data_IF_168851822737
#
_entry.id   IF_168851822737
#
_cell.length_a   1.000
_cell.length_b   1.000
_cell.length_c   1.000
_cell.angle_alpha   90.00
_cell.angle_beta   90.00
_cell.angle_gamma   90.00
#
_symmetry.space_group_name_H-M   'P 1'
#
loop_
_entity.id
_entity.type
_entity.pdbx_description
1 polymer ?
#
# COMPACT_ATOMS: atom_id res chain seq x y z
N UNK A 1 2.12 -16.87 2.92
CA UNK A 1 1.22 -15.17 2.06
C UNK A 1 1.17 -15.91 0.60
N UNK A 2 -0.42 -15.76 0.48
CA UNK A 2 -0.53 -15.38 -1.07
C UNK A 2 0.36 -14.07 -1.57
N UNK A 3 -0.08 -13.91 -2.83
CA UNK A 3 0.69 -12.39 -3.28
C UNK A 3 -0.64 -11.47 -3.49
N UNK A 4 -1.80 -11.53 -3.15
CA UNK A 4 -2.72 -10.68 -2.41
C UNK A 4 -2.41 -10.05 -1.25
N UNK A 5 -2.04 -10.54 -0.54
CA UNK A 5 -1.85 -10.73 0.98
C UNK A 5 -0.44 -10.04 1.18
N UNK A 6 0.42 -9.93 0.76
CA UNK A 6 1.72 -9.12 0.50
C UNK A 6 1.67 -8.25 -0.50
N UNK A 7 1.20 -7.23 -0.34
CA UNK A 7 0.68 -5.92 -0.65
C UNK A 7 2.04 -5.38 -0.47
N UNK A 8 2.28 -4.42 -1.86
CA UNK A 8 3.86 -3.65 -1.50
C UNK A 8 3.12 -2.27 -0.58
N UNK A 9 4.54 -1.75 -0.16
CA UNK A 9 4.69 -0.40 0.61
C UNK A 9 4.89 0.39 0.19
N UNK A 10 4.52 1.85 -0.74
CA UNK A 10 5.76 3.23 -0.95
C UNK A 10 6.50 3.36 0.36
N UNK A 11 7.65 4.26 -0.44
CA UNK A 11 8.34 4.73 0.45
C UNK A 11 8.38 6.05 1.63
N UNK A 12 7.16 6.78 0.83
CA UNK A 12 6.17 7.20 1.71
C UNK A 12 5.72 6.87 2.64
N UNK A 13 5.07 5.68 2.45
CA UNK A 13 3.51 5.86 3.86
C UNK A 13 5.17 5.11 4.60
N UNK A 14 6.04 4.35 4.20
CA UNK A 14 7.51 3.66 5.53
C UNK A 14 8.13 5.05 6.07
N UNK A 15 8.37 5.97 5.57
CA UNK A 15 8.50 7.14 6.23
C UNK A 15 7.36 7.59 7.26
N UNK A 16 6.63 7.54 7.03
CA UNK A 16 5.33 7.88 7.89
C UNK A 16 5.26 7.21 8.90
N UNK A 17 5.28 5.67 8.82
CA UNK A 17 5.29 4.40 9.95
C UNK A 17 6.55 4.75 10.80
N UNK A 18 7.75 5.00 9.95
CA UNK A 18 9.05 4.92 10.94
C UNK A 18 9.06 6.46 11.59
N UNK A 19 8.75 7.23 11.91
CA UNK A 19 8.45 8.59 12.36
C UNK A 19 8.52 8.46 13.91
N UNK A 20 9.31 9.28 14.08
CA UNK A 20 9.56 8.90 15.95
C UNK A 20 10.50 7.62 16.44
N UNK A 21 10.58 6.85 15.14
CA UNK A 21 11.17 4.94 15.58
C UNK A 21 12.54 5.18 14.94
N UNK A 22 13.38 6.05 14.53
CA UNK A 22 14.81 6.12 13.73
C UNK A 22 15.86 4.57 14.26
N UNK A 23 15.51 4.65 15.65
CA UNK A 23 16.20 3.52 16.15
C UNK A 23 16.03 2.17 16.07
N UNK A 24 14.72 2.00 15.33
CA UNK A 24 14.20 0.33 14.71
C UNK A 24 14.28 -0.27 13.21
N UNK A 25 14.97 -1.32 13.41
CA UNK A 25 14.78 -1.74 12.18
C UNK A 25 12.83 -1.69 11.09
N UNK A 26 12.67 -1.61 10.61
CA UNK A 26 11.99 -1.76 9.42
C UNK A 26 11.37 -2.83 8.90
N UNK A 27 10.42 -3.88 9.21
CA UNK A 27 10.17 -5.19 8.79
C UNK A 27 8.56 -5.12 7.67
N UNK A 28 8.84 -6.08 6.62
CA UNK A 28 7.92 -5.66 5.83
C UNK A 28 7.85 -7.05 4.91
N UNK A 29 7.11 -7.70 5.58
CA UNK A 29 6.67 -8.73 4.67
C UNK A 29 5.93 -8.85 2.86
N UNK A 30 6.87 -8.23 2.16
CA UNK A 30 6.30 -7.73 1.02
C UNK A 30 7.73 -7.03 0.15
N UNK A 31 6.67 -6.35 -1.01
CA UNK A 31 7.67 -5.20 -1.70
C UNK A 31 7.68 -3.91 -1.58
N UNK A 32 9.27 -3.24 -1.22
CA UNK A 32 8.94 -1.74 -1.22
C UNK A 32 9.42 -1.16 -2.52
N UNK A 33 8.20 -0.72 -2.85
CA UNK A 33 8.40 0.78 -3.87
C UNK A 33 8.74 2.03 -3.76
N UNK A 34 9.25 2.62 -4.92
CA UNK A 34 9.75 3.80 -4.54
C UNK A 34 8.70 4.48 -5.02
N UNK A 35 8.50 5.51 -4.76
CA UNK A 35 7.30 7.23 -4.89
C UNK A 35 8.14 8.53 -5.04
N UNK A 36 7.85 8.60 -6.09
CA UNK A 36 8.48 9.80 -7.09
C UNK A 36 7.87 11.34 -6.31
N UNK A 37 7.06 11.25 -5.22
CA UNK A 37 6.50 12.28 -4.54
C UNK A 37 7.10 13.26 -3.39
N UNK A 38 8.04 11.54 -3.31
CA UNK A 38 8.65 11.99 -1.60
C UNK A 38 10.28 12.53 -2.61
N UNK A 39 10.69 13.55 -2.12
CA UNK A 39 12.01 14.16 -2.47
C UNK A 39 13.00 13.82 -1.65
N UNK A 40 12.97 13.62 -0.04
CA UNK A 40 13.83 13.54 1.12
C UNK A 40 13.45 12.08 1.46
N UNK A 41 14.20 11.21 1.88
CA UNK A 41 14.29 9.96 2.52
C UNK A 41 15.22 10.00 4.01
N UNK A 42 14.90 9.89 4.79
CA UNK A 42 15.57 9.81 6.32
C UNK A 42 16.15 8.41 5.64
N UNK A 43 17.73 8.36 6.36
CA UNK A 43 18.45 7.35 6.70
C UNK A 43 17.89 6.49 7.80
N UNK A 44 17.07 5.32 7.29
CA UNK A 44 16.58 4.09 8.15
C UNK A 44 16.81 2.59 7.65
N UNK A 45 16.94 1.48 8.35
CA UNK A 45 17.18 0.39 8.35
C UNK A 45 15.77 -0.34 8.08
N UNK A 46 16.07 -0.80 6.71
CA UNK A 46 14.67 -1.44 6.44
C UNK A 46 14.99 -3.06 6.01
N UNK A 47 14.70 -3.78 5.73
CA UNK A 47 13.87 -5.32 6.07
C UNK A 47 12.72 -5.57 4.81
N UNK A 48 12.59 -5.97 3.76
CA UNK A 48 11.71 -6.60 3.00
C UNK A 48 11.78 -7.65 2.09
N UNK A 49 10.76 -8.35 1.82
CA UNK A 49 11.28 -9.55 1.16
C UNK A 49 11.89 -9.26 -0.80
N UNK A 50 11.42 -7.92 -1.12
CA UNK A 50 11.57 -7.59 -2.51
C UNK A 50 11.82 -6.01 -2.75
N UNK A 51 13.02 -5.48 -3.01
CA UNK A 51 12.65 -3.71 -3.09
C UNK A 51 12.40 -3.60 -4.38
N UNK A 52 12.52 -2.78 -4.89
CA UNK A 52 12.54 -2.14 -6.86
C UNK A 52 13.64 -1.25 -6.18
N UNK A 53 14.31 -1.60 -7.87
CA UNK A 53 15.82 -1.02 -7.96
C UNK A 53 15.77 0.37 -7.39
N UNK A 54 15.12 0.96 -7.57
CA UNK A 54 14.87 2.60 -7.48
C UNK A 54 15.11 2.79 -6.32
N UNK A 55 14.14 2.07 -5.31
CA UNK A 55 13.35 2.30 -3.79
C UNK A 55 14.94 1.95 -3.03
N UNK A 56 15.67 0.55 -3.53
CA UNK A 56 16.83 0.32 -3.10
C UNK A 56 18.09 1.75 -3.18
N UNK A 57 18.14 2.24 -4.12
CA UNK A 57 19.31 2.93 -4.84
C UNK A 57 19.24 4.63 -4.30
N UNK A 58 17.59 4.72 -3.61
CA UNK A 58 17.24 5.80 -2.99
C UNK A 58 17.53 5.57 -1.53
N UNK A 59 17.03 4.72 -0.80
CA UNK A 59 17.58 4.17 0.71
C UNK A 59 19.24 4.12 1.12
N UNK A 60 19.95 3.78 0.29
CA UNK A 60 21.56 3.48 0.45
C UNK A 60 21.79 5.03 -0.24
N UNK A 61 21.41 5.47 -1.06
CA UNK A 61 21.52 7.25 -1.30
C UNK A 61 21.64 7.94 -0.13
N UNK A 62 20.61 7.66 0.79
CA UNK A 62 20.01 8.30 1.97
C UNK A 62 20.91 7.76 3.01
N UNK A 63 21.56 6.99 3.12
CA UNK A 63 22.59 6.52 3.87
C UNK A 63 22.01 5.59 4.97
N UNK A 64 20.55 5.07 4.35
CA UNK A 64 19.93 4.27 4.91
C UNK A 64 20.46 2.66 4.76
N UNK A 65 19.86 1.30 5.16
CA UNK A 65 20.05 0.38 4.87
C UNK A 65 19.44 -0.85 4.45
N UNK A 66 19.55 -1.70 3.28
CA UNK A 66 18.51 -2.85 2.90
C UNK A 66 18.53 -3.98 2.56
N UNK A 67 18.03 -4.79 3.62
CA UNK A 67 17.94 -6.09 4.68
C UNK A 67 17.09 -7.26 3.79
N UNK A 68 17.42 -7.80 4.17
CA UNK A 68 17.22 -9.62 3.31
C UNK A 68 16.81 -9.96 4.71
N UNK A 69 15.26 -10.80 4.82
CA UNK A 69 15.28 -11.57 6.10
C UNK A 69 15.92 -12.56 6.72
N UNK A 70 17.01 -13.04 6.02
CA UNK A 70 18.01 -13.78 6.78
C UNK A 70 18.94 -12.87 7.33
N UNK A 71 19.38 -11.95 7.11
CA UNK A 71 20.56 -10.88 7.35
C UNK A 71 19.76 -9.89 8.86
N UNK A 72 18.35 -9.93 8.90
CA UNK A 72 17.24 -10.03 9.63
C UNK A 72 17.62 -10.71 10.76
N UNK A 73 17.49 -12.07 10.46
CA UNK A 73 17.48 -12.91 11.26
C UNK A 73 18.90 -13.49 12.29
N UNK A 74 20.07 -12.86 11.54
CA UNK A 74 21.19 -12.93 11.99
C UNK A 74 21.59 -12.07 12.83
N UNK A 75 20.74 -10.58 12.79
CA UNK A 75 20.86 -9.50 13.32
C UNK A 75 20.12 -9.58 14.62
N UNK A 76 18.82 -9.99 14.74
CA UNK A 76 17.43 -9.35 15.36
C UNK A 76 16.71 -10.77 15.64
N UNK A 77 17.10 -11.97 15.78
CA UNK A 77 16.50 -13.59 16.24
C UNK A 77 15.25 -13.50 16.92
N UNK A 78 15.04 -13.11 17.92
CA UNK A 78 14.15 -12.68 18.70
C UNK A 78 13.16 -12.01 17.99
N UNK A 79 13.72 -10.48 17.06
CA UNK A 79 12.34 -9.65 16.67
C UNK A 79 13.03 -8.44 17.42
N UNK A 80 13.48 -7.98 18.39
CA UNK A 80 13.56 -7.18 19.36
C UNK A 80 13.96 -5.48 18.49
N UNK A 81 13.50 -4.75 18.69
CA UNK A 81 13.83 -3.33 18.12
C UNK A 81 13.31 -3.47 16.66
N UNK A 82 12.48 -4.48 16.71
CA UNK A 82 11.98 -4.32 15.18
C UNK A 82 10.61 -3.46 14.73
N UNK A 83 10.00 -3.17 13.56
CA UNK A 83 8.38 -2.94 13.75
C UNK A 83 8.36 -3.45 12.40
N UNK A 84 7.14 -4.49 12.58
CA UNK A 84 6.41 -5.02 11.63
C UNK A 84 5.45 -4.29 10.92
N UNK A 85 5.70 -3.88 9.70
CA UNK A 85 4.35 -3.13 9.03
C UNK A 85 4.18 -4.29 7.93
N UNK A 86 2.55 -3.53 7.23
CA UNK A 86 2.32 -4.33 6.51
C UNK A 86 1.83 -3.16 4.89
N UNK A 87 1.57 -3.17 3.97
CA UNK A 87 1.04 -2.66 2.54
C UNK A 87 -0.29 -2.60 2.61
N UNK A 88 -1.23 -1.38 2.12
CA UNK A 88 -2.70 -1.32 1.96
C UNK A 88 -2.86 -2.73 0.96
N UNK A 89 -3.92 -3.92 1.96
CA UNK A 89 -4.14 -4.51 1.01
C UNK A 89 -5.86 -4.57 0.63
N UNK A 90 -7.29 -3.55 1.14
CA UNK A 90 -7.91 -3.07 1.01
C UNK A 90 -7.93 -2.16 -0.40
N UNK A 91 -6.41 -1.31 -0.78
CA UNK A 91 -6.80 -0.42 -1.49
C UNK A 91 -6.55 -0.98 -2.88
N UNK A 92 -6.89 -2.27 -3.17
CA UNK A 92 -6.60 -3.20 -4.69
C UNK A 92 -7.78 -2.95 -5.20
N UNK A 93 -7.86 -3.15 -6.75
CA UNK A 93 -9.08 -2.38 -7.51
C UNK A 93 -10.15 -3.59 -7.42
N UNK A 94 -10.02 -4.79 -7.10
CA UNK A 94 -11.13 -5.78 -6.84
C UNK A 94 -11.73 -5.72 -5.46
N UNK A 95 -11.16 -5.06 -4.38
CA UNK A 95 -11.84 -4.67 -3.89
C UNK A 95 -12.77 -4.10 -3.44
N UNK A 96 -12.84 -2.83 -4.44
CA UNK A 96 -13.89 -1.66 -4.44
C UNK A 96 -14.91 -2.10 -5.20
N UNK A 97 -15.27 -3.65 -5.94
CA UNK A 97 -16.34 -4.06 -6.34
C UNK A 97 -17.05 -4.70 -5.15
N UNK A 98 -15.99 -5.06 -4.05
CA UNK A 98 -16.83 -5.55 -3.07
C UNK A 98 -17.54 -4.75 -1.81
N UNK A 99 -18.85 -5.95 -1.12
CA UNK A 99 -19.32 -4.99 -0.22
C UNK A 99 -20.87 -4.89 -0.58
N UNK A 100 -21.66 -4.24 -0.18
CA UNK A 100 -23.45 -4.21 -0.59
C UNK A 100 -23.55 -3.74 -1.79
N UNK A 101 -24.34 -4.53 -2.89
CA UNK A 101 -25.05 -4.28 -3.74
C UNK A 101 -24.64 -2.73 -4.28
N UNK A 102 -24.29 -2.45 -5.61
CA UNK A 102 -24.43 -1.18 -6.22
C UNK A 102 -25.59 -0.74 -6.58
N UNK A 103 -26.28 0.09 -5.61
CA UNK A 103 -27.63 0.51 -5.81
C UNK A 103 -28.45 0.16 -4.53
N UNK A 104 -27.63 -0.17 -3.66
CA UNK A 104 -27.96 -0.44 -2.12
C UNK A 104 -28.32 1.25 -1.65
N UNK A 105 -29.27 1.84 -1.01
CA UNK A 105 -28.54 2.86 0.01
C UNK A 105 -27.39 2.80 0.53
N UNK A 106 -26.52 3.48 0.65
CA UNK A 106 -25.47 3.74 1.72
C UNK A 106 -24.46 2.76 0.95
N UNK A 107 -24.34 2.23 -0.19
CA UNK A 107 -23.46 1.58 -1.13
C UNK A 107 -22.65 2.45 -1.52
N UNK A 108 -21.46 2.60 -1.38
CA UNK A 108 -19.84 2.97 -2.02
C UNK A 108 -19.39 2.02 -3.24
N UNK A 109 -19.79 0.50 -3.18
CA UNK A 109 -19.21 -0.40 -4.19
C UNK A 109 -18.79 -0.02 -5.25
N UNK A 110 -18.03 -0.05 -6.38
CA UNK A 110 -17.40 0.30 -7.65
C UNK A 110 -18.84 -0.82 -8.42
N UNK A 111 -19.36 -0.04 -9.46
CA UNK A 111 -20.32 -1.13 -10.16
C UNK A 111 -19.28 -1.86 -11.66
N UNK A 112 -19.47 -3.03 -11.87
CA UNK A 112 -19.12 -3.73 -13.20
C UNK A 112 -19.26 -2.97 -14.42
N UNK A 113 -18.63 -1.89 -14.85
CA UNK A 113 -19.24 -1.48 -16.09
C UNK A 113 -18.24 -1.98 -17.02
N UNK A 114 -18.82 -2.18 -18.10
CA UNK A 114 -18.04 -2.39 -19.79
C UNK A 114 -17.02 -1.26 -19.85
N UNK A 115 -17.28 0.49 -19.87
CA UNK A 115 -16.91 1.23 -20.11
C UNK A 115 -17.14 2.51 -19.26
N UNK A 116 -16.06 3.30 -19.56
CA UNK A 116 -16.23 4.97 -18.58
C UNK A 116 -16.75 5.76 -19.48
N UNK A 117 -18.13 6.39 -19.11
CA UNK A 117 -18.56 7.32 -19.79
C UNK A 117 -20.11 7.86 -19.56
N UNK A 118 -20.50 7.93 -20.15
CA UNK A 118 -22.16 9.11 -19.66
C UNK A 118 -23.25 8.36 -20.17
N UNK A 119 -22.60 7.49 -21.10
CA UNK A 119 -23.77 6.77 -21.82
C UNK A 119 -23.69 5.00 -21.33
N UNK A 120 -22.73 4.87 -20.22
CA UNK A 120 -23.06 3.66 -18.92
C UNK A 120 -22.69 4.25 -17.39
N UNK A 121 -24.12 3.22 -17.01
CA UNK A 121 -24.34 3.29 -16.14
C UNK A 121 -24.78 4.64 -14.94
N UNK A 122 -25.09 5.63 -15.62
CA UNK A 122 -24.62 7.09 -15.31
C UNK A 122 -25.99 7.85 -14.82
N UNK A 123 -27.44 7.43 -15.38
CA UNK A 123 -28.86 7.94 -15.54
C UNK A 123 -29.86 7.28 -14.34
N UNK A 124 -30.43 6.47 -14.62
CA UNK A 124 -31.75 5.92 -13.38
C UNK A 124 -30.62 5.47 -11.91
N UNK A 125 -31.33 5.80 -11.05
CA UNK A 125 -30.16 5.48 -9.77
C UNK A 125 -29.07 5.93 -9.72
N UNK A 126 -28.60 7.27 -10.01
CA UNK A 126 -27.33 7.58 -9.70
C UNK A 126 -27.39 9.69 -10.03
N UNK A 127 -28.94 9.85 -10.66
CA UNK A 127 -29.08 11.23 -10.28
C UNK A 127 -30.54 11.52 -9.77
N UNK A 128 -30.86 12.40 -9.04
CA UNK A 128 -31.90 12.26 -8.88
C UNK A 128 -33.34 13.29 -9.68
N UNK A 129 -32.86 13.47 -11.33
CA UNK A 129 -33.46 13.99 -11.98
C UNK A 129 -34.06 12.88 -12.78
N UNK A 130 -33.42 11.25 -12.69
CA UNK A 130 -33.99 10.23 -13.83
C UNK A 130 -34.48 9.26 -12.73
N UNK A 131 -35.58 9.40 -12.04
CA UNK A 131 -36.33 8.45 -11.30
C UNK A 131 -35.93 8.93 -9.94
N UNK A 132 -34.87 8.22 -9.43
CA UNK A 132 -34.60 8.45 -8.47
C UNK A 132 -32.95 8.38 -8.12
N UNK A 133 -32.47 8.24 -6.60
CA UNK A 133 -30.72 8.33 -6.56
C UNK A 133 -30.18 7.90 -5.23
N UNK A 134 -29.36 6.89 -5.58
CA UNK A 134 -28.65 5.89 -4.57
C UNK A 134 -27.83 6.74 -3.85
#
# INVERSE_FOLDING_TARGET
>A
MSKVNKAPLSLSRLVEFMTGKEDKIAVLVGTITDDLRVHEIPAMKVTALRFTERARARIEKAGGECLTFDQLALRAPLGQNTVLLRGPKNSREAVKHFGPAPGVPHSHSKPYVRAKGRKFEKARGKRKSRGFKV
#
